data_IF_460442106191
#
_entry.id   IF_460442106191
#
_cell.length_a   1.000
_cell.length_b   1.000
_cell.length_c   1.000
_cell.angle_alpha   90.00
_cell.angle_beta   90.00
_cell.angle_gamma   90.00
#
_symmetry.space_group_name_H-M   'P 1'
#
loop_
_entity.id
_entity.type
_entity.pdbx_description
1 polymer ?
#
# COMPACT_ATOMS: atom_id res chain seq x y z
N UNK A 1 54.30 20.30 8.95
CA UNK A 1 53.01 20.41 7.66
C UNK A 1 52.82 19.17 6.87
N UNK A 2 53.45 18.18 7.45
CA UNK A 2 53.70 16.62 6.97
C UNK A 2 52.21 16.22 7.74
N UNK A 3 52.53 16.52 8.76
CA UNK A 3 51.30 15.70 9.82
C UNK A 3 49.72 16.36 10.01
N UNK A 4 49.90 17.63 9.49
CA UNK A 4 48.06 18.20 8.92
C UNK A 4 48.58 17.72 7.60
N UNK A 5 49.06 17.38 6.61
CA UNK A 5 48.53 16.38 5.03
C UNK A 5 47.85 15.35 5.53
N UNK A 6 48.87 14.53 6.24
CA UNK A 6 48.29 13.26 6.32
C UNK A 6 47.17 12.93 7.18
N UNK A 7 46.45 13.92 8.62
CA UNK A 7 45.44 14.27 9.15
C UNK A 7 44.05 14.72 8.00
N UNK A 8 44.86 15.24 7.38
CA UNK A 8 43.84 16.17 5.85
C UNK A 8 43.30 15.08 4.80
N UNK A 9 43.91 13.93 4.92
CA UNK A 9 44.01 12.73 3.75
C UNK A 9 43.32 11.82 4.60
N UNK A 10 43.58 11.34 5.64
CA UNK A 10 42.75 10.37 6.28
C UNK A 10 41.28 10.77 6.78
N UNK A 11 40.82 12.20 7.56
CA UNK A 11 39.41 12.76 7.04
C UNK A 11 38.95 12.61 5.89
N UNK A 12 39.47 12.62 4.86
CA UNK A 12 38.77 12.69 3.44
C UNK A 12 38.51 11.70 3.03
N UNK A 13 39.63 10.61 3.25
CA UNK A 13 39.41 8.92 3.32
C UNK A 13 38.02 8.64 4.24
N UNK A 14 37.90 8.70 5.61
CA UNK A 14 36.81 8.83 6.74
C UNK A 14 35.45 9.01 6.14
N UNK A 15 35.24 10.20 4.86
CA UNK A 15 33.93 11.13 4.57
C UNK A 15 33.51 10.00 3.38
N UNK A 16 34.32 9.63 2.46
CA UNK A 16 34.28 8.67 1.21
C UNK A 16 33.66 7.32 1.82
N UNK A 17 34.65 6.91 2.89
CA UNK A 17 33.53 5.44 3.75
C UNK A 17 32.10 5.64 4.33
N UNK A 18 31.62 6.73 4.43
CA UNK A 18 30.47 6.76 5.03
C UNK A 18 29.12 7.09 4.03
N UNK A 19 29.57 6.70 2.31
CA UNK A 19 28.62 7.47 1.06
C UNK A 19 28.37 5.81 0.64
N UNK A 20 28.46 4.87 0.87
CA UNK A 20 28.53 3.48 0.21
C UNK A 20 27.49 2.66 1.35
N UNK A 21 25.98 3.23 1.03
CA UNK A 21 25.06 2.14 1.73
C UNK A 21 25.79 0.73 0.50
N UNK A 22 25.59 -0.30 1.86
CA UNK A 22 26.23 -1.61 1.02
C UNK A 22 25.06 -1.73 0.27
N UNK A 23 24.99 -2.00 -1.14
CA UNK A 23 24.03 -2.91 -2.02
C UNK A 23 23.45 -3.85 -1.23
N UNK A 24 22.25 -4.03 -0.19
CA UNK A 24 21.33 -5.06 0.32
C UNK A 24 21.31 -6.35 -0.78
N UNK A 25 22.61 -6.81 -1.25
CA UNK A 25 22.81 -8.00 -2.24
C UNK A 25 22.49 -9.11 -2.40
N UNK A 26 21.68 -9.57 -0.67
CA UNK A 26 20.91 -10.26 -0.33
C UNK A 26 19.56 -10.47 -0.15
N UNK A 27 19.38 -9.47 -0.18
CA UNK A 27 17.64 -8.90 0.50
C UNK A 27 16.49 -8.98 -1.20
N UNK A 28 15.65 -9.58 -0.44
CA UNK A 28 14.61 -10.01 -1.66
C UNK A 28 13.39 -9.78 -1.15
N UNK A 29 12.31 -8.90 -1.91
CA UNK A 29 10.88 -8.64 -1.63
C UNK A 29 10.44 -9.11 -2.70
N UNK A 30 9.07 -9.49 -1.96
CA UNK A 30 8.39 -10.48 -2.37
C UNK A 30 6.80 -9.53 -2.99
N UNK A 31 5.95 -9.78 -4.00
CA UNK A 31 4.53 -9.20 -3.92
C UNK A 31 3.78 -10.34 -4.25
N UNK A 32 2.30 -9.82 -4.08
CA UNK A 32 1.48 -10.73 -4.03
C UNK A 32 0.32 -9.76 -4.39
N UNK A 33 -0.34 -9.48 -5.74
CA UNK A 33 -1.13 -8.83 -6.26
C UNK A 33 -2.46 -9.74 -6.67
N UNK A 34 -3.48 -9.30 -6.53
CA UNK A 34 -4.83 -9.50 -7.01
C UNK A 34 -5.36 -9.84 -8.12
N UNK A 35 -5.02 -8.31 -9.09
CA UNK A 35 -5.08 -8.41 -10.31
C UNK A 35 -3.74 -8.02 -10.64
N UNK A 36 -3.67 -7.35 -12.23
CA UNK A 36 -2.69 -6.66 -13.16
C UNK A 36 -2.92 -5.60 -12.66
N UNK A 37 -2.29 -4.79 -13.89
CA UNK A 37 -1.85 -3.69 -14.21
C UNK A 37 -3.14 -2.85 -14.81
N UNK A 38 -4.27 -3.48 -15.38
CA UNK A 38 -5.43 -3.22 -15.59
C UNK A 38 -6.36 -2.42 -14.48
N UNK A 39 -5.92 -3.07 -13.20
CA UNK A 39 -6.80 -2.66 -12.19
C UNK A 39 -5.72 -1.43 -11.44
N UNK A 40 -6.80 -0.33 -11.91
CA UNK A 40 -6.63 1.17 -11.22
C UNK A 40 -5.84 1.17 -9.19
N UNK A 41 -6.42 0.00 -8.49
CA UNK A 41 -6.24 -0.24 -7.50
C UNK A 41 -4.94 -1.30 -7.27
N UNK A 42 -5.02 -1.97 -8.26
CA UNK A 42 -3.35 -3.04 -8.08
C UNK A 42 -2.15 -2.38 -8.69
N UNK A 43 -2.51 -1.41 -9.54
CA UNK A 43 -1.89 -0.66 -10.35
C UNK A 43 -0.97 0.17 -9.33
N UNK A 44 -1.36 0.78 -8.78
CA UNK A 44 -1.43 1.60 -7.52
C UNK A 44 -0.13 1.21 -6.37
N UNK A 45 0.01 -0.18 -5.97
CA UNK A 45 0.88 -1.06 -5.40
C UNK A 45 1.93 -1.45 -6.20
N UNK A 46 1.61 -1.88 -7.20
CA UNK A 46 2.85 -2.37 -8.43
C UNK A 46 3.48 -1.01 -8.92
N UNK A 47 3.06 -0.64 -8.78
CA UNK A 47 3.81 1.13 -9.07
C UNK A 47 4.77 1.41 -8.07
N UNK A 48 4.13 2.09 -6.47
CA UNK A 48 4.58 1.64 -5.67
C UNK A 48 5.87 0.94 -5.38
N UNK A 49 5.44 -0.63 -5.36
CA UNK A 49 6.48 -1.50 -5.26
C UNK A 49 7.26 -1.66 -5.80
N UNK A 50 7.70 -1.09 -7.40
CA UNK A 50 8.83 -0.99 -8.37
C UNK A 50 9.35 -0.07 -7.79
N UNK A 51 9.04 1.53 -7.66
CA UNK A 51 9.42 2.78 -7.42
C UNK A 51 10.58 2.49 -5.91
N UNK A 52 9.77 1.86 -4.84
CA UNK A 52 10.62 1.99 -3.72
C UNK A 52 11.58 0.31 -3.89
N UNK A 53 11.63 -0.12 -4.57
CA UNK A 53 13.14 -1.23 -4.70
C UNK A 53 13.97 -0.65 -5.47
N UNK A 54 13.16 0.03 -6.87
CA UNK A 54 14.24 0.30 -7.62
C UNK A 54 15.35 1.99 -6.82
N UNK A 55 14.26 2.63 -5.63
CA UNK A 55 15.09 3.60 -5.06
C UNK A 55 16.14 3.01 -3.82
N UNK A 56 15.77 1.74 -3.72
CA UNK A 56 16.37 0.91 -2.50
C UNK A 56 17.63 -0.29 -2.80
N UNK A 57 17.34 0.06 -4.41
CA UNK A 57 18.28 -1.06 -4.89
C UNK A 57 18.41 -2.67 -4.76
N UNK A 58 16.95 -3.38 -3.99
CA UNK A 58 17.09 -4.13 -3.62
C UNK A 58 16.25 -5.28 -4.36
N UNK A 59 16.47 -6.36 -5.08
CA UNK A 59 16.38 -7.38 -6.17
C UNK A 59 14.39 -7.60 -5.41
N UNK A 60 13.69 -7.69 -6.78
CA UNK A 60 12.17 -8.21 -6.11
C UNK A 60 11.11 -9.09 -7.39
N UNK A 61 10.65 -9.66 -6.96
CA UNK A 61 9.36 -10.43 -7.51
C UNK A 61 7.59 -10.04 -7.60
N UNK A 62 7.14 -9.55 -8.44
CA UNK A 62 5.75 -9.57 -8.05
C UNK A 62 4.90 -10.50 -8.89
N UNK A 63 4.01 -11.13 -8.40
CA UNK A 63 3.24 -12.12 -8.74
C UNK A 63 1.98 -11.22 -9.26
N UNK A 64 1.58 -11.62 -10.16
CA UNK A 64 0.03 -10.75 -10.27
C UNK A 64 -1.25 -11.90 -10.60
N UNK A 65 -2.20 -11.58 -10.19
CA UNK A 65 -3.52 -12.18 -10.58
C UNK A 65 -3.90 -13.45 -9.89
N UNK A 66 -3.63 -13.77 -8.70
CA UNK A 66 -3.31 -14.35 -7.38
C UNK A 66 -4.42 -14.66 -6.57
N UNK A 67 -5.11 -15.05 -7.13
CA UNK A 67 -7.06 -15.44 -6.18
C UNK A 67 -6.53 -15.29 -4.74
N UNK A 68 -7.82 -14.93 -4.16
CA UNK A 68 -7.93 -14.78 -2.95
C UNK A 68 -8.59 -16.22 -2.56
N UNK A 69 -7.45 -17.09 -1.34
CA UNK A 69 -7.65 -18.43 -0.82
C UNK A 69 -6.27 -18.96 -1.35
N UNK A 70 -6.24 -20.43 -0.85
CA UNK A 70 -4.88 -21.14 -1.07
C UNK A 70 -4.27 -20.50 -2.15
N UNK A 71 -4.08 -20.41 -2.87
CA UNK A 71 -3.03 -20.01 -3.99
C UNK A 71 -2.47 -18.78 -3.18
N UNK A 72 -3.12 -18.10 -2.84
CA UNK A 72 -2.10 -17.02 -1.92
C UNK A 72 -1.00 -17.67 -1.35
N UNK A 73 -1.41 -18.29 -0.25
CA UNK A 73 -0.85 -19.25 0.30
C UNK A 73 0.83 -19.97 -0.42
N UNK A 74 0.15 -20.12 -1.47
CA UNK A 74 1.14 -21.60 -2.13
C UNK A 74 1.89 -20.54 -2.90
N UNK A 75 1.36 -19.18 -3.45
CA UNK A 75 2.55 -18.31 -3.97
C UNK A 75 3.27 -17.21 -2.99
N UNK A 76 2.67 -17.49 -1.46
CA UNK A 76 3.30 -16.98 -0.68
C UNK A 76 5.06 -17.67 -0.16
N UNK A 77 4.33 -19.18 -0.09
CA UNK A 77 5.85 -20.15 0.11
C UNK A 77 6.36 -19.99 -0.70
N UNK A 78 6.11 -19.93 -2.11
CA UNK A 78 6.81 -19.99 -3.26
C UNK A 78 8.13 -18.58 -3.21
N UNK A 79 7.12 -17.44 -3.03
CA UNK A 79 8.19 -16.60 -3.02
C UNK A 79 9.23 -16.89 -1.82
N UNK A 80 9.02 -17.43 -0.28
CA UNK A 80 9.48 -17.49 0.67
C UNK A 80 10.72 -18.62 0.29
N UNK A 81 10.58 -19.48 -0.32
CA UNK A 81 11.24 -20.96 -0.64
C UNK A 81 12.07 -20.08 -2.04
N UNK A 82 12.23 -18.86 -2.97
CA UNK A 82 12.86 -18.37 -3.95
C UNK A 82 13.67 -17.11 -3.11
N UNK A 83 13.56 -17.03 -1.57
CA UNK A 83 14.85 -16.18 -1.04
C UNK A 83 13.96 -15.35 -0.69
N UNK A 84 12.83 -14.23 -0.86
CA UNK A 84 12.17 -13.53 -0.54
C UNK A 84 12.25 -13.22 1.18
N UNK A 85 12.74 -11.83 1.49
CA UNK A 85 13.01 -11.73 3.19
C UNK A 85 11.79 -11.08 3.96
N UNK A 86 11.45 -10.33 2.47
CA UNK A 86 9.69 -9.69 2.95
C UNK A 86 8.94 -9.85 1.71
N UNK A 87 7.08 -10.34 2.24
CA UNK A 87 6.66 -10.44 1.49
C UNK A 87 5.28 -9.79 1.60
N UNK A 88 4.83 -8.91 0.45
CA UNK A 88 3.17 -7.99 0.42
C UNK A 88 2.12 -8.79 -0.23
N UNK A 89 1.15 -8.51 0.47
CA UNK A 89 -0.24 -8.61 -0.14
C UNK A 89 -0.72 -7.26 -0.20
N UNK A 90 -1.47 -7.42 -0.97
CA UNK A 90 -2.37 -6.00 -1.85
C UNK A 90 -3.85 -6.30 -1.53
N UNK A 91 -4.73 -7.08 -1.42
CA UNK A 91 -6.35 -8.04 -1.36
C UNK A 91 -6.53 -8.34 0.40
N UNK A 92 -7.47 -7.67 0.47
CA UNK A 92 -8.02 -8.14 1.85
C UNK A 92 -8.59 -10.07 2.14
N UNK A 93 -8.61 -10.64 1.09
CA UNK A 93 -8.75 -11.51 1.36
C UNK A 93 -7.80 -12.51 1.72
N UNK A 94 -6.86 -11.68 1.04
CA UNK A 94 -5.59 -12.70 1.46
C UNK A 94 -5.02 -12.61 2.92
N UNK A 95 -5.31 -11.88 3.80
CA UNK A 95 -4.93 -11.92 4.94
C UNK A 95 -4.73 -12.84 5.59
N UNK A 96 -5.76 -14.01 5.51
CA UNK A 96 -5.78 -15.40 6.01
C UNK A 96 -4.60 -16.27 5.53
N UNK A 97 -4.13 -16.40 4.28
CA UNK A 97 -3.47 -16.89 3.78
C UNK A 97 -2.07 -16.66 4.12
N UNK A 98 -1.53 -14.92 4.18
CA UNK A 98 -0.93 -14.38 4.54
C UNK A 98 -0.52 -14.81 6.03
N UNK A 99 -1.09 -14.82 7.17
CA UNK A 99 -0.56 -15.40 7.97
C UNK A 99 -0.65 -16.49 8.44
N UNK A 100 -0.91 -18.03 7.42
CA UNK A 100 -0.96 -19.39 7.29
C UNK A 100 0.93 -19.42 7.16
N UNK A 101 1.04 -18.54 5.80
CA UNK A 101 2.57 -18.35 5.34
C UNK A 101 3.40 -17.84 6.42
N UNK A 102 2.68 -16.85 7.24
CA UNK A 102 3.90 -16.15 8.44
C UNK A 102 4.22 -17.44 9.19
N UNK A 103 3.42 -17.90 9.62
CA UNK A 103 3.37 -19.26 10.77
C UNK A 103 4.15 -20.06 10.60
N UNK A 104 4.84 -20.73 9.05
CA UNK A 104 5.19 -21.59 8.53
C UNK A 104 6.64 -20.91 8.12
N UNK A 105 6.75 -19.94 8.13
CA UNK A 105 8.28 -19.43 7.31
C UNK A 105 8.53 -18.42 8.78
N UNK A 106 9.10 -18.07 9.63
CA UNK A 106 9.02 -17.40 10.95
C UNK A 106 10.47 -16.73 10.38
N UNK A 107 11.33 -16.98 9.86
CA UNK A 107 12.48 -15.89 9.21
C UNK A 107 12.03 -15.27 7.86
N UNK A 108 10.74 -14.97 7.35
CA UNK A 108 10.42 -14.53 6.04
C UNK A 108 9.21 -13.20 7.01
N UNK A 109 9.64 -11.75 6.62
CA UNK A 109 8.13 -10.92 7.00
C UNK A 109 7.01 -10.71 6.10
N UNK A 110 6.41 -11.51 6.94
CA UNK A 110 4.63 -11.05 5.71
C UNK A 110 4.06 -9.61 5.89
N UNK A 111 3.57 -9.10 5.39
CA UNK A 111 3.00 -7.68 5.49
C UNK A 111 1.82 -7.65 4.70
N UNK A 112 0.79 -7.46 5.30
CA UNK A 112 -0.45 -6.74 4.59
C UNK A 112 -1.39 -5.47 4.40
N UNK A 113 -1.62 -5.35 3.12
CA UNK A 113 -2.31 -4.31 2.87
C UNK A 113 -4.21 -4.75 3.83
N UNK A 114 -4.97 -3.22 3.98
CA UNK A 114 -6.11 -3.44 4.09
C UNK A 114 -6.15 -4.70 4.82
N UNK A 115 -5.56 -5.51 6.29
CA UNK A 115 -6.10 -6.53 6.99
C UNK A 115 -5.79 -5.87 8.49
N UNK A 116 -6.54 -6.58 9.16
CA UNK A 116 -6.90 -5.99 10.36
C UNK A 116 -6.04 -7.03 12.03
N UNK A 117 -5.66 -8.17 11.61
CA UNK A 117 -5.19 -9.15 12.12
C UNK A 117 -4.03 -9.08 12.97
N UNK A 118 -2.74 -8.64 12.67
CA UNK A 118 -1.43 -8.72 12.57
C UNK A 118 -1.77 -8.31 14.48
N UNK A 119 -2.34 -7.23 15.10
CA UNK A 119 -2.58 -7.25 16.91
C UNK A 119 -3.25 -8.22 17.44
N UNK A 120 -3.54 -9.24 17.02
CA UNK A 120 -4.71 -10.36 17.19
C UNK A 120 -3.92 -11.52 17.05
N UNK A 121 -3.21 -11.61 16.13
CA UNK A 121 -2.38 -13.29 15.75
C UNK A 121 -1.40 -13.40 16.79
N UNK A 122 -0.82 -12.25 17.26
CA UNK A 122 0.53 -12.19 18.13
C UNK A 122 2.01 -12.59 17.75
N UNK A 123 1.98 -12.91 16.19
CA UNK A 123 2.96 -13.16 15.42
C UNK A 123 4.03 -11.70 15.16
N UNK A 124 5.34 -12.38 15.50
CA UNK A 124 6.48 -11.32 15.39
C UNK A 124 6.81 -11.15 13.86
N UNK A 125 6.12 -11.70 13.26
CA UNK A 125 6.39 -11.57 11.79
C UNK A 125 5.62 -11.36 10.88
N UNK A 126 4.43 -10.92 11.12
CA UNK A 126 3.31 -10.58 10.66
C UNK A 126 2.88 -9.42 10.61
N UNK A 127 2.78 -8.25 9.57
CA UNK A 127 2.22 -7.21 10.23
C UNK A 127 1.29 -7.04 9.01
N UNK A 128 0.49 -5.66 9.41
CA UNK A 128 -0.41 -5.06 8.34
C UNK A 128 0.03 -3.49 8.07
N UNK A 129 -0.36 -2.68 6.83
CA UNK A 129 0.05 -1.89 6.35
C UNK A 129 -1.34 -0.93 6.06
N UNK A 130 -1.76 0.27 6.99
CA UNK A 130 -3.35 0.22 6.85
C UNK A 130 -2.88 1.65 6.65
N UNK A 131 -3.33 2.82 5.71
CA UNK A 131 -3.30 4.67 5.73
C UNK A 131 -4.38 4.63 6.18
N UNK A 132 -4.98 5.86 6.34
CA UNK A 132 -6.39 6.18 6.63
C UNK A 132 -6.70 6.68 5.32
N UNK A 133 -7.03 5.91 4.77
CA UNK A 133 -8.21 6.27 3.19
C UNK A 133 -8.89 6.89 3.43
N UNK A 134 -9.82 7.10 4.37
CA UNK A 134 -11.12 7.91 4.85
C UNK A 134 -10.90 9.24 4.38
N UNK A 135 -9.34 9.98 5.01
CA UNK A 135 -9.24 11.12 4.29
C UNK A 135 -9.45 11.45 2.84
N UNK A 136 -8.71 10.61 1.89
CA UNK A 136 -8.59 10.66 0.81
C UNK A 136 -10.10 10.23 -0.14
N UNK A 137 -11.20 9.08 0.55
CA UNK A 137 -12.22 9.69 0.62
C UNK A 137 -13.22 10.75 0.77
N UNK A 138 -12.55 11.03 2.03
CA UNK A 138 -13.23 12.91 2.05
C UNK A 138 -12.82 13.70 1.27
N UNK A 139 -11.74 14.13 0.72
CA UNK A 139 -11.45 14.45 -0.58
C UNK A 139 -11.60 14.42 -2.25
N UNK A 140 -12.41 13.32 -2.18
CA UNK A 140 -13.00 12.84 -3.40
C UNK A 140 -14.61 13.30 -3.14
N UNK A 141 -15.25 13.00 -1.94
CA UNK A 141 -16.10 13.70 -1.84
C UNK A 141 -16.32 15.32 -2.11
N UNK A 142 -15.02 15.65 -1.53
CA UNK A 142 -15.65 17.31 -2.32
C UNK A 142 -15.29 17.30 -3.54
N UNK A 143 -14.57 16.82 -3.99
CA UNK A 143 -14.41 16.96 -6.06
C UNK A 143 -15.71 16.66 -6.50
N UNK A 144 -16.57 15.74 -5.82
CA UNK A 144 -17.97 15.33 -6.02
C UNK A 144 -18.78 16.26 -6.03
N UNK A 145 -18.42 16.92 -4.83
CA UNK A 145 -20.12 18.04 -4.32
C UNK A 145 -19.64 18.90 -5.31
N UNK A 146 -18.84 19.72 -5.57
CA UNK A 146 -17.73 20.57 -6.68
C UNK A 146 -18.42 20.42 -8.10
N UNK A 147 -18.21 19.18 -8.10
CA UNK A 147 -19.49 18.78 -9.59
C UNK A 147 -20.81 19.08 -9.63
N UNK A 148 -21.04 18.43 -8.44
CA UNK A 148 -22.51 18.92 -7.84
C UNK A 148 -22.88 20.25 -8.74
N UNK A 149 -22.37 20.91 -7.81
CA UNK A 149 -22.57 22.73 -7.81
C UNK A 149 -22.19 23.17 -8.87
N UNK A 150 -21.11 22.22 -10.12
CA UNK A 150 -21.61 23.11 -11.34
C UNK A 150 -22.59 22.29 -12.30
N UNK A 151 -23.00 21.35 -12.20
CA UNK A 151 -23.95 20.79 -12.64
C UNK A 151 -25.42 21.55 -12.46
N UNK A 152 -25.48 22.02 -11.03
CA UNK A 152 -26.44 22.63 -10.49
C UNK A 152 -26.49 24.12 -11.14
N UNK A 153 -25.47 24.63 -11.46
CA UNK A 153 -25.56 26.72 -12.17
C UNK A 153 -25.47 25.81 -13.51
N UNK A 154 -25.31 24.65 -14.41
CA UNK A 154 -25.30 24.46 -15.72
C UNK A 154 -26.84 24.40 -16.36
N UNK A 155 -27.60 24.64 -15.33
CA UNK A 155 -29.02 23.78 -14.81
C UNK A 155 -29.35 22.80 -15.40
N UNK A 156 -28.41 21.84 -14.72
CA UNK A 156 -28.88 20.25 -15.86
C UNK A 156 -29.44 19.42 -15.03
N UNK A 157 -29.87 20.18 -13.65
CA UNK A 157 -30.58 19.54 -12.44
C UNK A 157 -30.95 21.05 -11.28
N UNK A 158 -32.20 20.74 -10.91
CA UNK A 158 -32.19 21.47 -9.16
C UNK A 158 -31.33 20.97 -8.09
N UNK A 159 -31.02 21.96 -7.31
CA UNK A 159 -30.25 21.78 -6.15
C UNK A 159 -31.27 20.20 -5.31
N UNK A 160 -32.28 20.36 -5.24
CA UNK A 160 -33.11 19.47 -4.69
C UNK A 160 -33.72 17.84 -5.17
N UNK A 161 -32.40 18.02 -6.70
CA UNK A 161 -32.73 16.64 -7.65
C UNK A 161 -31.35 16.50 -6.90
N UNK A 162 -30.49 16.85 -6.64
CA UNK A 162 -29.27 16.75 -6.59
C UNK A 162 -28.89 15.49 -5.58
N UNK A 163 -28.35 14.44 -6.39
CA UNK A 163 -28.28 12.97 -5.58
C UNK A 163 -26.97 12.16 -6.01
N UNK A 164 -26.79 11.39 -5.54
CA UNK A 164 -25.44 10.86 -5.52
C UNK A 164 -25.07 9.11 -4.95
N UNK A 165 -25.02 8.33 -5.93
CA UNK A 165 -24.41 7.37 -5.64
C UNK A 165 -23.12 6.72 -5.22
N UNK A 166 -22.84 5.71 -4.03
CA UNK A 166 -22.35 5.11 -3.60
C UNK A 166 -21.73 3.63 -3.31
N UNK A 167 -21.40 3.02 -4.62
CA UNK A 167 -20.89 1.78 -4.84
C UNK A 167 -19.66 1.25 -3.27
N UNK A 168 -20.03 0.41 -2.30
CA UNK A 168 -19.31 -0.12 -1.27
C UNK A 168 -18.92 -1.45 -1.49
N UNK A 169 -17.79 -1.68 -1.38
CA UNK A 169 -17.49 -3.05 -1.63
C UNK A 169 -18.26 -3.84 -0.84
N UNK A 170 -18.11 -3.65 0.70
CA UNK A 170 -18.29 -4.62 1.52
C UNK A 170 -18.71 -3.80 2.93
N UNK A 171 -19.57 -4.76 3.93
CA UNK A 171 -20.16 -3.83 4.76
C UNK A 171 -19.57 -4.05 6.52
N UNK A 172 -17.67 -3.74 5.77
CA UNK A 172 -16.60 -3.41 6.85
C UNK A 172 -16.74 -2.03 7.45
N UNK A 173 -15.72 -2.17 8.51
CA UNK A 173 -15.74 -0.77 9.28
C UNK A 173 -14.79 0.19 7.84
N UNK A 174 -14.54 0.09 7.63
CA UNK A 174 -13.27 0.96 6.44
C UNK A 174 -14.14 0.94 5.48
N UNK A 175 -14.79 0.45 4.95
CA UNK A 175 -15.85 0.80 3.54
C UNK A 175 -17.19 1.94 4.14
N UNK A 176 -17.24 1.56 5.43
CA UNK A 176 -17.97 2.80 6.17
C UNK A 176 -18.03 3.86 6.25
N UNK A 177 -16.59 4.05 6.81
CA UNK A 177 -15.80 5.15 6.82
C UNK A 177 -15.74 5.70 6.16
N UNK A 178 -15.21 4.95 4.77
CA UNK A 178 -14.91 5.70 3.16
C UNK A 178 -16.19 6.16 2.94
N UNK A 179 -17.25 5.73 2.59
CA UNK A 179 -18.53 6.08 1.96
C UNK A 179 -19.34 7.56 3.38
N UNK A 180 -18.85 7.24 4.69
CA UNK A 180 -19.21 8.70 5.24
C UNK A 180 -18.61 9.90 5.41
N UNK A 181 -17.17 9.15 4.94
CA UNK A 181 -16.02 10.16 4.95
C UNK A 181 -16.36 10.93 3.77
N UNK A 182 -16.66 10.43 2.37
CA UNK A 182 -16.72 11.05 0.80
C UNK A 182 -18.48 11.74 1.16
N UNK A 183 -19.33 11.44 1.54
CA UNK A 183 -20.60 12.49 2.03
C UNK A 183 -20.40 13.33 2.73
N UNK A 184 -19.34 13.55 3.82
CA UNK A 184 -19.29 14.16 4.75
C UNK A 184 -18.62 15.33 3.82
N UNK A 185 -17.36 15.37 3.13
CA UNK A 185 -16.69 15.70 1.84
C UNK A 185 -17.25 16.47 0.71
N UNK A 186 -18.83 15.51 0.42
CA UNK A 186 -20.07 16.47 -0.47
C UNK A 186 -20.02 17.25 -0.37
N UNK A 187 -21.17 16.97 1.37
CA UNK A 187 -21.94 17.90 1.96
C UNK A 187 -21.19 19.10 2.30
N UNK A 188 -19.35 19.19 2.51
CA UNK A 188 -18.83 20.64 3.23
C UNK A 188 -19.01 21.74 1.68
N UNK A 189 -19.34 21.27 0.51
CA UNK A 189 -18.82 21.74 -0.34
C UNK A 189 -20.43 22.20 -1.11
N UNK A 190 -21.21 21.31 -0.87
CA UNK A 190 -22.68 21.19 -1.61
C UNK A 190 -23.52 20.92 -0.62
N UNK A 191 -24.26 21.46 0.06
CA UNK A 191 -24.89 20.96 1.30
C UNK A 191 -26.36 20.68 0.85
N UNK A 192 -26.96 20.22 -0.14
CA UNK A 192 -27.88 19.56 -0.53
C UNK A 192 -27.63 18.27 -1.34
N UNK A 193 -25.93 17.59 -1.19
CA UNK A 193 -25.94 16.60 -1.71
C UNK A 193 -26.39 15.72 -0.57
#
# INVERSE_FOLDING_TARGET
KILALLLAAAMLFALAACSSKPAAKDFKVGFIMLHDENSTYDLNFINAAKQACETLGVEYKILTNVPEGQECYDKAAELADDGCNIIFADSFGHEDYMIQAAKEFPNVQFCHSTGTKAHTEGLSNYHNAFASIYEGRYLAGVAAGMKLNEMIENGEFTADEAKMGYVGAFTYAEVISGYTSFFLGARSVCPTA
#
